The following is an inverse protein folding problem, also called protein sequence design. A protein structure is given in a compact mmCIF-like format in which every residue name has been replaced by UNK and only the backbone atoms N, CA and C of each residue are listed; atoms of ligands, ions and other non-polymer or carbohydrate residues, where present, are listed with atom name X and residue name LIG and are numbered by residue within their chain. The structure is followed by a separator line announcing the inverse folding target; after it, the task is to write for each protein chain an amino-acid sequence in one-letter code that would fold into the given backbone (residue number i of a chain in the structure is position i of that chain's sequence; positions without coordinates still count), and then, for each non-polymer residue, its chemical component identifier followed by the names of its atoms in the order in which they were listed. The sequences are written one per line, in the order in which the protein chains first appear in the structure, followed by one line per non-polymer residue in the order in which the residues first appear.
data_IF_986869404241
#
_entry.id   IF_986869404241
#
_cell.length_a   1.000
_cell.length_b   1.000
_cell.length_c   1.000
_cell.angle_alpha   90.00
_cell.angle_beta   90.00
_cell.angle_gamma   90.00
#
_symmetry.space_group_name_H-M   'P 1'
#
loop_
_entity.id
_entity.type
_entity.pdbx_description
1 polymer ?
#
# COMPACT_ATOMS: atom_id res chain seq x y z
N UNK A 1 5.74 -54.04 28.50
CA UNK A 1 5.73 -53.20 29.54
C UNK A 1 6.07 -51.72 28.94
N UNK A 2 7.37 -51.61 27.71
CA UNK A 2 8.22 -50.96 27.02
C UNK A 2 6.92 -50.28 25.86
N UNK A 3 6.01 -50.85 25.12
CA UNK A 3 5.28 -50.64 24.21
C UNK A 3 3.91 -49.86 24.37
N UNK A 4 3.48 -49.93 25.60
CA UNK A 4 2.46 -49.00 26.30
C UNK A 4 3.23 -47.55 26.45
N UNK A 5 4.16 -47.43 26.94
CA UNK A 5 4.32 -46.29 27.11
C UNK A 5 5.29 -45.27 25.47
N UNK A 6 5.47 -46.08 24.86
CA UNK A 6 5.54 -45.42 23.41
C UNK A 6 4.10 -44.64 22.75
N UNK A 7 3.33 -45.82 23.07
CA UNK A 7 1.82 -45.02 22.02
C UNK A 7 1.18 -44.01 22.94
N UNK A 8 1.44 -43.74 23.92
CA UNK A 8 1.24 -43.15 24.78
C UNK A 8 1.52 -41.37 24.60
N UNK A 9 2.90 -41.56 24.18
CA UNK A 9 3.64 -40.53 24.02
C UNK A 9 3.25 -39.64 22.37
N UNK A 10 3.30 -40.73 21.38
CA UNK A 10 2.50 -40.49 20.39
C UNK A 10 1.33 -39.77 20.35
N UNK A 11 0.38 -40.37 21.27
CA UNK A 11 -0.99 -39.97 21.23
C UNK A 11 -1.31 -38.29 21.66
N UNK A 12 0.23 -38.13 22.87
CA UNK A 12 0.30 -36.97 23.17
C UNK A 12 0.78 -36.09 22.21
N UNK A 13 2.06 -36.58 21.58
CA UNK A 13 2.39 -35.35 21.00
C UNK A 13 1.41 -35.40 19.85
N UNK A 14 0.96 -36.11 19.13
CA UNK A 14 -0.23 -35.62 18.30
C UNK A 14 -1.31 -35.14 18.59
N UNK A 15 -1.98 -34.55 19.62
CA UNK A 15 -2.48 -33.84 20.27
C UNK A 15 -2.67 -32.71 20.55
N UNK A 16 -0.81 -32.58 21.19
CA UNK A 16 -0.52 -31.27 21.12
C UNK A 16 0.06 -30.48 19.87
N UNK A 17 0.27 -30.60 19.00
CA UNK A 17 0.64 -30.55 17.62
C UNK A 17 -1.12 -30.43 16.79
N UNK A 18 -2.13 -30.98 16.89
CA UNK A 18 -3.11 -30.67 16.24
C UNK A 18 -3.83 -29.54 17.12
N UNK A 19 -3.78 -29.17 18.43
CA UNK A 19 -3.95 -28.41 19.15
C UNK A 19 -3.40 -27.14 18.89
N UNK A 20 -1.81 -26.52 18.90
CA UNK A 20 -1.03 -25.84 18.07
C UNK A 20 -1.40 -25.07 16.93
N UNK A 21 -2.00 -26.04 16.02
CA UNK A 21 -2.61 -25.56 14.64
C UNK A 21 -3.99 -25.09 14.63
N UNK A 22 -4.66 -25.11 15.50
CA UNK A 22 -6.22 -24.93 15.61
C UNK A 22 -6.01 -23.58 16.57
N UNK A 23 -4.92 -22.84 17.48
CA UNK A 23 -4.72 -22.24 18.26
C UNK A 23 -4.18 -20.83 16.85
N UNK A 24 -3.85 -21.41 16.07
CA UNK A 24 -3.08 -20.31 15.04
C UNK A 24 -4.13 -19.57 14.18
N UNK A 25 -5.05 -20.72 14.01
CA UNK A 25 -5.75 -19.68 12.42
C UNK A 25 -7.01 -19.25 12.64
N UNK A 26 -7.56 -19.39 14.48
CA UNK A 26 -8.57 -18.08 14.87
C UNK A 26 -7.78 -16.92 15.24
N UNK A 27 -6.36 -16.72 15.31
CA UNK A 27 -6.02 -15.34 15.47
C UNK A 27 -5.70 -14.44 14.78
N UNK A 28 -6.04 -15.34 13.13
CA UNK A 28 -5.40 -14.42 12.18
C UNK A 28 -6.25 -13.94 11.48
N UNK A 29 -7.56 -13.87 11.48
CA UNK A 29 -8.62 -13.58 10.62
C UNK A 29 -9.39 -12.00 11.47
N UNK A 30 -8.85 -11.95 12.16
CA UNK A 30 -9.66 -10.55 12.94
C UNK A 30 -8.53 -9.43 12.90
N UNK A 31 -7.52 -9.61 12.40
CA UNK A 31 -6.70 -8.05 12.11
C UNK A 31 -6.80 -7.67 10.67
N UNK A 32 -7.09 -8.64 9.83
CA UNK A 32 -7.53 -7.93 8.30
C UNK A 32 -8.63 -6.86 8.19
N UNK A 33 -9.33 -6.64 9.05
CA UNK A 33 -10.57 -5.91 9.19
C UNK A 33 -10.45 -4.36 9.52
N UNK A 34 -9.41 -4.47 10.08
CA UNK A 34 -9.19 -3.44 11.20
C UNK A 34 -7.93 -2.49 10.38
N UNK A 35 -7.26 -3.08 9.14
CA UNK A 35 -6.28 -2.09 8.43
C UNK A 35 -6.22 -1.63 7.44
N UNK A 36 -7.62 -2.03 6.79
CA UNK A 36 -8.07 -1.01 5.25
C UNK A 36 -9.11 0.18 5.75
N UNK A 37 -8.00 0.83 6.70
CA UNK A 37 -8.70 2.26 6.90
C UNK A 37 -7.41 3.29 6.60
N UNK A 38 -6.41 2.84 6.17
CA UNK A 38 -5.44 3.49 5.68
C UNK A 38 -5.14 3.52 4.44
N UNK A 39 -5.29 5.12 3.67
CA UNK A 39 -5.01 5.56 2.36
C UNK A 39 -5.84 5.33 1.51
N UNK A 40 -7.33 5.33 1.17
CA UNK A 40 -7.32 5.77 0.27
C UNK A 40 -7.69 7.01 0.62
N UNK A 41 -6.53 8.61 0.75
CA UNK A 41 -7.01 9.85 0.79
C UNK A 41 -8.41 9.72 0.09
N UNK A 42 -9.11 10.13 0.41
CA UNK A 42 -10.51 10.60 -0.43
C UNK A 42 -10.31 11.36 -1.62
N UNK A 43 -9.95 10.96 -2.62
CA UNK A 43 -10.03 11.76 -4.32
C UNK A 43 -11.44 11.74 -4.43
N UNK A 44 -12.33 12.46 -3.52
CA UNK A 44 -13.54 12.80 -3.66
C UNK A 44 -13.57 13.93 -4.87
N UNK A 45 -13.59 13.40 -6.40
CA UNK A 45 -13.30 13.85 -7.36
C UNK A 45 -13.59 15.13 -8.04
N UNK A 46 -14.01 15.75 -7.06
CA UNK A 46 -14.93 16.77 -6.67
C UNK A 46 -13.72 18.04 -6.80
N UNK A 47 -12.87 17.79 -6.12
CA UNK A 47 -12.16 19.37 -5.41
C UNK A 47 -10.20 18.53 -5.99
N UNK A 48 -10.65 17.47 -6.39
CA UNK A 48 -8.89 17.14 -7.12
C UNK A 48 -8.07 17.83 -7.79
N UNK A 49 -6.78 18.29 -7.63
CA UNK A 49 -6.18 19.03 -8.76
C UNK A 49 -5.70 18.56 -9.80
N UNK A 50 -6.55 18.81 -10.92
CA UNK A 50 -6.69 18.56 -12.29
C UNK A 50 -5.25 18.44 -13.13
N UNK A 51 -4.17 19.21 -12.49
CA UNK A 51 -3.19 18.87 -13.29
C UNK A 51 -2.29 18.40 -12.88
N UNK A 52 -2.25 17.62 -11.52
CA UNK A 52 -1.35 16.60 -10.74
C UNK A 52 -2.26 15.54 -10.44
N UNK A 53 -3.39 15.58 -10.60
CA UNK A 53 -4.10 14.58 -9.95
C UNK A 53 -4.08 14.40 -8.77
N UNK A 54 -4.18 15.22 -7.73
CA UNK A 54 -4.05 15.30 -6.28
C UNK A 54 -2.96 14.90 -5.94
N UNK A 55 -1.89 14.69 -6.42
CA UNK A 55 -0.61 13.81 -5.83
C UNK A 55 0.68 14.84 -5.73
N UNK A 56 -0.12 16.06 -5.87
CA UNK A 56 0.71 17.30 -5.34
C UNK A 56 1.69 17.68 -6.05
N UNK A 57 2.65 16.80 -7.08
CA UNK A 57 3.67 16.84 -8.10
C UNK A 57 3.24 16.71 -9.27
N UNK A 58 4.56 17.36 -9.64
CA UNK A 58 4.13 16.80 -11.43
C UNK A 58 5.87 16.99 -11.92
N UNK A 59 5.98 16.38 -13.35
CA UNK A 59 7.14 16.43 -13.88
C UNK A 59 8.09 17.86 -14.48
N UNK A 60 9.81 18.06 -13.86
CA UNK A 60 9.73 19.07 -14.65
C UNK A 60 9.98 19.68 -16.15
N UNK A 61 8.87 18.72 -16.70
CA UNK A 61 8.81 18.62 -17.97
C UNK A 61 7.85 20.13 -18.37
N UNK A 62 8.15 20.38 -19.44
CA UNK A 62 7.19 21.78 -20.00
C UNK A 62 5.83 21.41 -19.93
N UNK A 63 5.27 20.44 -20.38
CA UNK A 63 4.12 19.75 -20.37
C UNK A 63 3.38 19.67 -18.65
N UNK A 64 4.00 19.45 -17.17
CA UNK A 64 4.20 19.31 -16.30
C UNK A 64 3.22 18.23 -16.42
N UNK A 65 3.65 16.90 -16.73
CA UNK A 65 2.53 15.87 -16.22
C UNK A 65 2.66 15.38 -14.94
N UNK A 66 1.28 15.09 -14.67
CA UNK A 66 1.16 14.25 -13.13
C UNK A 66 2.38 13.72 -12.83
N UNK A 67 2.82 13.47 -11.35
CA UNK A 67 3.81 12.55 -11.27
C UNK A 67 3.08 11.15 -10.99
N UNK A 68 1.63 11.20 -11.02
CA UNK A 68 1.07 9.75 -10.90
C UNK A 68 1.50 9.16 -11.96
N UNK A 69 1.53 9.38 -13.46
CA UNK A 69 2.02 8.47 -14.78
C UNK A 69 3.38 7.96 -14.07
N UNK A 70 4.38 8.57 -13.91
CA UNK A 70 5.65 8.50 -13.82
C UNK A 70 6.02 6.94 -12.61
N UNK A 71 4.72 7.19 -10.90
CA UNK A 71 5.15 6.38 -10.07
C UNK A 71 4.12 5.02 -10.88
N UNK A 72 3.26 5.48 -11.60
CA UNK A 72 2.55 3.97 -12.37
C UNK A 72 3.81 2.82 -13.29
N UNK A 73 4.68 3.95 -14.09
CA UNK A 73 5.01 3.59 -14.93
C UNK A 73 6.30 1.89 -14.46
N UNK A 74 6.03 0.86 -15.52
CA UNK A 74 7.10 -0.35 -14.81
C UNK A 74 8.37 -0.25 -14.42
N UNK A 75 9.04 -0.65 -14.14
CA UNK A 75 10.63 -0.71 -13.22
C UNK A 75 10.81 -0.53 -14.47
N UNK A 76 11.23 -1.19 -15.51
CA UNK A 76 11.66 -0.71 -16.71
C UNK A 76 12.08 0.54 -17.78
N UNK A 77 10.86 0.74 -17.74
CA UNK A 77 10.35 2.08 -18.03
C UNK A 77 10.43 3.86 -17.08
N UNK A 78 11.11 3.18 -15.79
CA UNK A 78 11.41 4.37 -14.85
C UNK A 78 12.67 4.72 -14.99
N UNK A 79 13.71 4.23 -15.87
CA UNK A 79 15.16 4.60 -16.31
C UNK A 79 15.10 6.26 -16.63
N UNK A 80 14.33 6.93 -17.02
CA UNK A 80 14.49 8.05 -17.00
C UNK A 80 13.88 8.75 -15.70
N UNK A 81 13.62 8.59 -14.69
CA UNK A 81 13.26 8.96 -13.29
C UNK A 81 14.55 8.54 -12.11
N UNK A 82 15.22 7.62 -12.72
CA UNK A 82 16.57 6.96 -12.06
C UNK A 82 17.89 7.39 -12.75
N UNK A 83 17.57 7.79 -14.17
CA UNK A 83 19.05 8.79 -14.58
C UNK A 83 18.77 10.10 -14.13
N UNK A 84 17.79 11.23 -13.79
CA UNK A 84 17.38 11.83 -13.37
C UNK A 84 17.16 13.19 -14.25
N UNK A 85 17.06 12.41 -15.00
CA UNK A 85 16.29 13.43 -16.46
C UNK A 85 15.05 13.65 -16.25
N UNK A 86 13.92 12.95 -15.46
CA UNK A 86 12.62 13.56 -14.92
C UNK A 86 12.78 14.09 -13.77
N UNK A 87 12.63 15.09 -12.77
CA UNK A 87 11.81 14.76 -11.49
C UNK A 87 11.15 15.52 -10.94
N UNK A 88 10.42 14.76 -10.01
CA UNK A 88 9.18 15.73 -9.66
C UNK A 88 9.43 17.17 -8.82
N UNK A 89 8.63 17.86 -9.26
CA UNK A 89 8.58 19.64 -8.80
C UNK A 89 6.75 19.53 -7.82
N UNK A 90 7.32 19.89 -7.44
CA UNK A 90 5.75 20.96 -6.77
C UNK A 90 4.80 21.35 -8.08
N UNK A 91 3.80 21.09 -7.51
CA UNK A 91 2.18 21.29 -8.74
C UNK A 91 2.30 22.97 -8.55
N UNK A 92 2.73 23.42 -9.55
CA UNK A 92 2.61 24.61 -10.03
C UNK A 92 1.20 25.32 -9.82
N UNK A 93 0.39 24.94 -10.18
CA UNK A 93 -1.02 25.23 -10.12
C UNK A 93 -1.94 25.19 -8.97
N UNK A 94 -1.82 23.82 -7.73
CA UNK A 94 -2.16 23.58 -6.55
C UNK A 94 -1.36 24.05 -5.65
N UNK A 95 -0.34 24.31 -5.93
CA UNK A 95 1.07 25.07 -4.83
C UNK A 95 1.33 23.51 -3.88
N UNK A 96 1.04 22.56 -4.50
CA UNK A 96 1.30 21.28 -3.83
C UNK A 96 0.40 21.06 -2.61
N UNK A 97 -1.01 21.56 -2.79
CA UNK A 97 -2.37 21.27 -1.98
C UNK A 97 -2.64 19.70 -2.68
N UNK A 98 -2.36 19.40 -3.66
CA UNK A 98 -2.88 18.58 -4.57
C UNK A 98 -4.81 19.00 -4.35
N UNK A 99 -5.30 20.17 -4.47
CA UNK A 99 -7.20 20.49 -4.50
C UNK A 99 -7.10 21.65 -5.64
N UNK A 100 -8.21 22.17 -6.22
CA UNK A 100 -8.29 23.24 -7.17
C UNK A 100 -8.09 24.48 -6.06
N UNK A 101 -7.14 25.50 -6.92
CA UNK A 101 -7.17 26.77 -6.38
C UNK A 101 -8.59 27.50 -6.31
N UNK A 102 -9.46 27.13 -5.36
CA UNK A 102 -10.43 28.04 -5.25
C UNK A 102 -11.59 26.99 -4.27
N UNK A 103 -11.58 26.11 -4.44
CA UNK A 103 -12.20 25.27 -3.67
C UNK A 103 -11.66 24.95 -2.05
N UNK A 104 -11.13 25.38 -1.30
CA UNK A 104 -10.40 25.96 -0.08
C UNK A 104 -11.44 27.03 0.54
N UNK A 105 -12.43 26.93 0.98
CA UNK A 105 -13.21 27.80 1.80
C UNK A 105 -13.16 27.31 2.75
#
# INVERSE_FOLDING_TARGET
MTTDLVFIVVIVVTLVTAGIVNYSAAALSSRIKRGRKRMIQIYDGTNACERCLGWKRVDDGDEGISWKYWAELPAQSRIAVTLGLVKPIVCPHCNGTGVEPGTAE
#
